data_IF_231372566740
#
_entry.id   IF_231372566740
#
_cell.length_a   1.000
_cell.length_b   1.000
_cell.length_c   1.000
_cell.angle_alpha   90.00
_cell.angle_beta   90.00
_cell.angle_gamma   90.00
#
_symmetry.space_group_name_H-M   'P 1'
#
loop_
_entity.id
_entity.type
_entity.pdbx_description
1 polymer ?
#
# COMPACT_ATOMS: atom_id res chain seq x y z
N UNK A 1 -16.25 14.01 0.54
CA UNK A 1 -14.86 13.67 -0.85
C UNK A 1 -14.39 12.88 -1.04
N UNK A 2 -15.33 12.37 -2.78
CA UNK A 2 -14.96 11.29 -3.23
C UNK A 2 -13.44 11.15 -3.49
N UNK A 3 -12.61 9.80 -3.13
CA UNK A 3 -11.19 9.75 -3.73
C UNK A 3 -10.86 9.46 -4.45
N UNK A 4 -11.69 9.49 -5.94
CA UNK A 4 -11.75 9.70 -7.04
C UNK A 4 -11.42 10.75 -7.81
N UNK A 5 -12.11 11.76 -7.28
CA UNK A 5 -12.13 13.30 -7.46
C UNK A 5 -10.64 14.08 -6.92
N UNK A 6 -9.85 13.32 -5.74
CA UNK A 6 -8.34 13.71 -5.61
C UNK A 6 -7.28 12.65 -6.58
N UNK A 7 -7.68 11.41 -6.65
CA UNK A 7 -6.50 11.00 -7.82
C UNK A 7 -6.83 11.81 -9.31
N UNK A 8 -8.50 11.96 -10.24
CA UNK A 8 -8.77 12.65 -11.12
C UNK A 8 -7.46 13.96 -11.14
N UNK A 9 -7.61 14.95 -10.18
CA UNK A 9 -7.02 16.19 -9.75
C UNK A 9 -5.92 15.76 -9.90
N UNK A 10 -5.12 15.02 -8.96
CA UNK A 10 -3.79 14.93 -8.22
C UNK A 10 -3.52 14.22 -9.85
N UNK A 11 -3.52 13.45 -10.38
CA UNK A 11 -3.10 13.10 -12.37
C UNK A 11 -2.94 14.62 -12.89
N UNK A 12 -4.28 15.55 -13.06
CA UNK A 12 -3.72 17.01 -13.54
C UNK A 12 -3.05 18.20 -13.39
N UNK A 13 -2.91 17.90 -10.99
CA UNK A 13 -1.90 19.00 -11.39
C UNK A 13 -0.97 18.58 -10.76
N UNK A 14 0.05 17.13 -11.08
CA UNK A 14 1.25 16.58 -10.85
C UNK A 14 1.01 16.05 -9.80
N UNK A 15 0.45 15.97 -8.85
CA UNK A 15 0.18 15.50 -7.44
C UNK A 15 1.17 17.07 -6.23
N UNK A 16 1.10 18.45 -7.20
CA UNK A 16 1.59 19.36 -6.63
C UNK A 16 1.74 19.26 -5.04
N UNK A 17 1.01 18.89 -3.88
CA UNK A 17 0.46 19.12 -2.69
C UNK A 17 1.64 18.34 -1.97
N UNK A 18 2.45 18.71 -0.96
CA UNK A 18 2.89 17.56 -0.32
C UNK A 18 2.52 16.56 0.70
N UNK A 19 1.06 16.86 0.89
CA UNK A 19 0.20 15.82 1.36
C UNK A 19 -0.21 14.56 0.64
N UNK A 20 0.38 14.60 -0.83
CA UNK A 20 -0.15 14.09 -1.81
C UNK A 20 1.31 13.38 -2.54
N UNK A 21 2.51 13.09 -1.53
CA UNK A 21 3.38 12.72 -1.76
C UNK A 21 3.52 11.19 -1.93
N UNK A 22 2.68 10.68 -1.31
CA UNK A 22 2.12 8.92 -1.42
C UNK A 22 1.79 8.59 -2.49
N UNK A 23 0.64 9.24 -3.34
CA UNK A 23 0.21 8.96 -4.45
C UNK A 23 0.63 9.53 -5.80
N UNK A 24 1.92 10.36 -5.80
CA UNK A 24 2.82 10.69 -6.81
C UNK A 24 3.96 9.39 -6.66
N UNK A 25 4.12 9.26 -5.54
CA UNK A 25 5.56 8.02 -5.88
C UNK A 25 4.88 6.75 -5.92
N UNK A 26 3.84 6.64 -5.72
CA UNK A 26 3.21 5.41 -5.97
C UNK A 26 2.62 4.86 -7.60
N UNK A 27 2.30 6.28 -8.08
CA UNK A 27 1.38 6.41 -9.89
C UNK A 27 3.01 6.28 -10.73
N UNK A 28 3.98 6.76 -9.89
CA UNK A 28 5.48 6.96 -10.66
C UNK A 28 6.38 5.47 -10.77
N UNK A 29 5.66 4.66 -9.79
CA UNK A 29 6.45 3.20 -9.82
C UNK A 29 5.07 2.48 -10.45
N UNK A 30 4.23 2.68 -10.27
CA UNK A 30 2.75 1.76 -11.08
C UNK A 30 3.32 2.12 -12.44
N UNK A 31 3.53 2.72 -13.15
CA UNK A 31 4.03 3.40 -14.73
C UNK A 31 5.08 2.62 -15.03
N UNK A 32 6.32 2.37 -14.19
CA UNK A 32 7.56 1.79 -13.95
C UNK A 32 7.47 0.56 -14.05
N UNK A 33 6.32 -0.15 -13.14
CA UNK A 33 6.14 -1.47 -13.43
C UNK A 33 5.67 -1.85 -14.84
N UNK A 34 4.50 -0.79 -15.41
CA UNK A 34 4.05 -1.29 -16.62
C UNK A 34 2.72 -1.38 -16.47
N UNK A 35 2.04 -1.26 -15.23
CA UNK A 35 0.75 -0.86 -14.88
C UNK A 35 0.03 0.62 -14.84
N UNK A 36 0.70 1.16 -16.19
CA UNK A 36 -0.07 2.49 -16.67
C UNK A 36 -0.35 2.07 -18.23
N UNK A 37 -1.45 1.58 -19.03
CA UNK A 37 -1.64 2.10 -20.56
C UNK A 37 -2.26 3.21 -20.81
N UNK A 38 -1.27 4.43 -20.34
CA UNK A 38 -1.76 5.94 -20.27
C UNK A 38 -2.41 6.47 -19.02
N UNK A 39 -3.54 7.38 -18.89
CA UNK A 39 -3.62 8.27 -17.75
C UNK A 39 -4.23 8.01 -16.46
N UNK A 40 -4.60 6.36 -16.00
CA UNK A 40 -5.20 5.78 -14.69
C UNK A 40 -3.86 5.03 -13.95
N UNK A 41 -3.07 5.21 -13.84
CA UNK A 41 -2.46 4.68 -13.17
C UNK A 41 -2.87 3.49 -11.27
N UNK A 42 -4.11 4.04 -11.51
CA UNK A 42 -4.61 3.81 -9.90
C UNK A 42 -5.81 2.99 -10.69
N UNK A 43 -6.51 2.64 -11.88
CA UNK A 43 -7.41 2.27 -12.46
C UNK A 43 -7.57 0.11 -12.02
N UNK A 44 -5.95 -0.08 -12.21
CA UNK A 44 -5.87 -1.57 -11.41
C UNK A 44 -5.30 -1.64 -9.99
N UNK A 45 -5.37 -0.57 -9.50
CA UNK A 45 -5.31 -0.34 -7.38
C UNK A 45 -6.38 -0.03 -6.72
N UNK A 46 -7.19 -0.59 -5.82
CA UNK A 46 -7.75 -0.34 -4.77
C UNK A 46 -6.29 0.35 -3.44
N UNK A 47 -7.02 1.49 -2.58
CA UNK A 47 -6.18 1.90 -1.51
C UNK A 47 -7.03 2.25 -0.70
N UNK A 48 -6.48 1.83 0.51
CA UNK A 48 -7.36 1.88 1.81
C UNK A 48 -6.28 2.45 2.86
N UNK A 49 -6.67 3.08 3.69
CA UNK A 49 -6.10 2.88 5.58
C UNK A 49 -6.59 1.45 6.16
N UNK A 50 -5.11 0.89 6.24
CA UNK A 50 -5.00 -0.13 7.17
C UNK A 50 -6.09 0.61 8.32
N UNK A 51 -5.53 1.01 9.12
CA UNK A 51 -6.23 1.25 10.50
C UNK A 51 -7.53 2.18 9.88
N UNK A 52 -8.80 2.10 10.62
CA UNK A 52 -10.25 2.55 9.76
C UNK A 52 -10.58 3.79 11.10
N UNK A 53 -9.77 3.89 11.87
CA UNK A 53 -10.08 5.28 12.41
C UNK A 53 -9.03 6.54 11.90
N UNK A 54 -9.25 7.63 12.56
CA UNK A 54 -7.85 8.91 12.29
C UNK A 54 -7.46 8.58 13.83
N UNK A 55 -5.58 8.97 13.42
CA UNK A 55 -5.30 9.23 14.31
C UNK A 55 -5.68 9.84 15.52
N UNK A 56 -6.35 9.95 16.64
CA UNK A 56 -6.59 10.93 17.66
C UNK A 56 -5.82 12.23 17.54
N UNK A 57 -6.27 13.28 17.60
CA UNK A 57 -6.62 15.03 17.58
C UNK A 57 -4.74 14.86 17.32
N UNK A 58 -3.59 14.54 17.46
CA UNK A 58 -2.73 15.55 17.48
C UNK A 58 -1.11 15.38 16.59
N UNK A 59 -2.08 14.67 15.83
CA UNK A 59 -1.07 14.64 14.39
C UNK A 59 0.20 13.39 14.82
N UNK A 60 0.44 12.98 15.53
CA UNK A 60 1.70 12.05 16.17
C UNK A 60 0.67 10.51 15.93
N UNK A 61 1.67 9.65 15.47
CA UNK A 61 1.24 8.37 14.87
C UNK A 61 0.25 7.60 15.69
N UNK A 62 -0.79 7.06 15.59
CA UNK A 62 -2.11 6.49 16.13
C UNK A 62 -1.46 5.34 17.27
N UNK A 63 -1.42 5.57 18.80
CA UNK A 63 -1.52 4.54 19.16
C UNK A 63 -2.60 3.36 18.97
N UNK A 64 -1.88 2.23 18.21
CA UNK A 64 -2.74 0.69 17.86
C UNK A 64 -2.89 -0.03 19.41
N UNK A 65 -3.98 -0.55 19.99
CA UNK A 65 -4.90 -1.05 20.44
C UNK A 65 -5.20 -2.80 19.96
N UNK A 66 -5.15 -3.48 20.61
CA UNK A 66 -5.60 -4.42 20.07
C UNK A 66 -6.50 -4.73 19.24
N UNK A 67 -7.90 -3.70 19.75
CA UNK A 67 -9.22 -3.72 18.86
C UNK A 67 -8.99 -2.87 17.21
N UNK A 68 -8.26 -2.10 17.83
CA UNK A 68 -7.68 -1.55 16.54
C UNK A 68 -6.79 -2.70 15.59
N UNK A 69 -6.02 -3.46 15.72
CA UNK A 69 -5.46 -4.86 14.95
C UNK A 69 -6.11 -5.30 14.47
N UNK A 70 -7.29 -6.01 15.75
CA UNK A 70 -8.40 -7.24 15.29
C UNK A 70 -9.16 -6.49 14.02
N UNK A 71 -10.05 -5.45 14.29
CA UNK A 71 -11.12 -4.80 13.29
C UNK A 71 -10.09 -3.77 12.10
N UNK A 72 -9.13 -3.95 11.57
CA UNK A 72 -8.01 -3.66 11.16
C UNK A 72 -8.01 -5.00 9.95
N UNK A 73 -7.91 -6.18 10.59
CA UNK A 73 -7.26 -7.07 10.12
C UNK A 73 -8.49 -7.70 9.43
N UNK A 74 -9.87 -7.51 10.10
CA UNK A 74 -11.27 -8.59 10.04
C UNK A 74 -11.14 -7.48 8.58
N UNK A 75 -11.59 -6.22 8.54
CA UNK A 75 -12.16 -4.98 7.46
C UNK A 75 -10.97 -5.12 6.34
N UNK A 76 -9.80 -6.00 6.30
CA UNK A 76 -8.85 -6.05 4.96
C UNK A 76 -9.41 -7.45 4.67
N UNK A 77 -9.18 -8.35 5.39
CA UNK A 77 -9.81 -9.69 4.90
C UNK A 77 -11.10 -9.55 3.78
N UNK A 78 -12.25 -8.82 4.60
CA UNK A 78 -13.57 -8.46 3.88
C UNK A 78 -13.43 -8.10 2.61
N UNK A 79 -12.31 -7.11 2.66
CA UNK A 79 -12.06 -6.16 1.23
C UNK A 79 -11.08 -7.58 0.20
N UNK A 80 -10.38 -7.88 0.75
CA UNK A 80 -10.17 -9.08 -0.03
C UNK A 80 -10.52 -9.87 -0.85
N UNK A 81 -11.71 -10.64 -0.01
CA UNK A 81 -12.94 -11.20 -0.17
C UNK A 81 -13.82 -10.66 -1.00
N UNK A 82 -14.09 -9.69 -1.28
CA UNK A 82 -14.70 -8.78 -2.38
C UNK A 82 -13.96 -8.88 -3.80
N UNK A 83 -12.92 -7.67 -3.44
CA UNK A 83 -11.99 -7.52 -4.74
C UNK A 83 -11.17 -8.51 -5.12
N UNK A 84 -10.98 -9.44 -4.64
CA UNK A 84 -10.12 -10.95 -5.11
C UNK A 84 -8.46 -9.88 -5.86
N UNK A 85 -7.91 -9.39 -5.40
CA UNK A 85 -6.21 -8.77 -5.15
C UNK A 85 -5.59 -10.46 -5.46
N UNK A 86 -4.28 -10.02 -6.47
CA UNK A 86 -3.67 -10.78 -6.58
C UNK A 86 -2.31 -9.99 -5.35
N UNK A 87 -2.65 -9.42 -5.39
CA UNK A 87 -1.26 -9.02 -4.31
C UNK A 87 -2.00 -8.11 -3.23
N UNK A 88 -1.46 -7.75 -2.02
CA UNK A 88 -1.72 -6.94 -0.99
C UNK A 88 -0.23 -6.57 -0.24
N UNK A 89 -0.16 -5.39 -0.38
CA UNK A 89 1.26 -4.29 -0.44
C UNK A 89 0.60 -3.66 1.00
N UNK A 90 1.37 -3.50 1.80
CA UNK A 90 1.36 -2.82 3.20
C UNK A 90 2.57 -1.87 3.00
N UNK A 91 2.12 -0.92 2.66
CA UNK A 91 3.13 0.69 2.53
C UNK A 91 3.70 1.06 4.11
N UNK A 92 3.65 0.36 4.82
CA UNK A 92 4.07 0.61 6.38
C UNK A 92 4.70 -0.88 7.51
N UNK A 93 5.29 -0.22 7.75
CA UNK A 93 5.84 -1.43 8.70
C UNK A 93 4.83 -1.40 9.94
N UNK A 94 4.00 -0.56 10.36
CA UNK A 94 3.05 -0.65 11.67
C UNK A 94 2.09 -1.07 10.84
N UNK A 95 1.36 -0.87 10.00
CA UNK A 95 0.44 -1.74 9.27
C UNK A 95 0.44 -3.08 9.65
N UNK A 96 1.85 -3.48 8.67
CA UNK A 96 2.49 -4.87 8.18
C UNK A 96 2.48 -5.72 9.81
N UNK A 97 2.76 -5.17 10.98
CA UNK A 97 2.94 -5.71 12.10
C UNK A 97 1.64 -6.11 12.87
N UNK A 98 0.62 -5.02 12.58
CA UNK A 98 -0.39 -4.81 13.27
C UNK A 98 -1.21 -6.15 12.56
N UNK A 99 -1.18 -6.25 10.81
CA UNK A 99 -2.23 -7.70 10.17
C UNK A 99 -0.48 -8.88 10.75
N UNK A 100 0.40 -9.08 10.85
CA UNK A 100 1.18 -10.09 11.21
C UNK A 100 0.65 -10.72 12.88
N UNK A 101 0.57 -9.62 13.64
CA UNK A 101 0.12 -9.97 14.86
C UNK A 101 -1.13 -10.63 15.49
N UNK A 102 -2.05 -10.94 14.05
CA UNK A 102 -3.43 -10.84 13.62
C UNK A 102 -3.70 -12.24 13.02
N UNK A 103 -2.06 -13.13 12.44
CA UNK A 103 -2.17 -13.99 12.02
C UNK A 103 -2.86 -13.63 10.21
N UNK A 104 -3.36 -12.59 9.99
CA UNK A 104 -3.69 -12.10 8.36
C UNK A 104 -2.93 -12.53 7.51
N UNK A 105 -1.60 -11.95 7.58
CA UNK A 105 -0.35 -12.36 6.80
C UNK A 105 -0.25 -13.48 6.15
N UNK A 106 -0.32 -15.03 7.24
CA UNK A 106 -0.45 -16.23 6.84
C UNK A 106 -1.75 -16.76 5.92
N UNK A 107 -3.18 -16.10 6.64
CA UNK A 107 -4.32 -16.57 5.99
C UNK A 107 -4.29 -16.00 4.41
N UNK A 108 -4.08 -14.49 4.38
CA UNK A 108 -4.18 -14.30 2.62
C UNK A 108 -2.78 -14.87 1.97
N UNK A 109 -1.84 -15.37 2.22
CA UNK A 109 -1.02 -15.79 1.88
C UNK A 109 -1.45 -17.38 1.27
N UNK A 110 -1.77 -18.02 2.34
CA UNK A 110 -2.65 -19.35 1.92
C UNK A 110 -3.61 -19.46 1.25
N UNK A 111 -4.61 -18.44 1.52
CA UNK A 111 -5.38 -18.34 0.14
C UNK A 111 -4.87 -17.54 -1.65
N UNK A 112 -3.21 -18.15 -1.68
CA UNK A 112 -2.94 -17.55 -2.67
C UNK A 112 -2.21 -16.73 -2.87
N UNK A 113 -2.48 -15.50 -2.30
CA UNK A 113 -2.69 -14.13 -2.56
C UNK A 113 -0.69 -13.96 -2.28
N UNK A 114 -0.41 -12.33 -3.16
CA UNK A 114 1.19 -11.92 -2.88
C UNK A 114 1.32 -11.59 -1.50
N UNK A 115 1.85 -11.42 -0.59
CA UNK A 115 1.34 -10.38 0.72
C UNK A 115 2.97 -9.66 0.97
N UNK A 116 2.89 -8.85 1.23
CA UNK A 116 4.48 -8.04 1.23
C UNK A 116 4.17 -6.85 1.99
N UNK A 117 5.12 -6.31 2.54
CA UNK A 117 5.21 -4.59 3.29
C UNK A 117 6.55 -3.53 2.52
N UNK A 118 6.55 -2.27 2.50
CA UNK A 118 7.37 -1.64 2.03
C UNK A 118 7.62 -0.21 3.01
N UNK A 119 8.93 0.08 3.66
CA UNK A 119 8.68 1.63 3.43
C UNK A 119 7.73 2.62 2.96
N UNK A 120 7.53 3.32 4.26
CA UNK A 120 6.36 3.93 3.25
C UNK A 120 6.47 5.38 2.46
N UNK A 121 5.95 5.01 1.41
CA UNK A 121 6.10 6.22 0.30
C UNK A 121 6.24 7.39 0.54
N UNK A 122 6.10 7.90 1.04
CA UNK A 122 6.83 9.58 1.62
C UNK A 122 7.70 9.25 2.39
N UNK A 123 8.38 8.67 2.87
CA UNK A 123 9.66 8.06 3.76
C UNK A 123 10.74 8.45 2.88
N UNK A 124 11.98 9.10 3.42
CA UNK A 124 12.97 8.89 2.68
C UNK A 124 13.66 7.40 2.37
N UNK A 125 13.50 6.61 2.78
CA UNK A 125 13.66 5.10 2.59
C UNK A 125 12.47 4.60 1.46
N UNK A 126 12.23 5.47 1.05
CA UNK A 126 11.68 4.80 -0.39
C UNK A 126 12.41 4.86 -1.72
N UNK A 127 13.03 6.09 -1.78
CA UNK A 127 14.29 5.89 -2.57
C UNK A 127 15.52 5.25 -2.31
N UNK A 128 15.95 5.45 -0.80
CA UNK A 128 17.56 5.50 -0.25
C UNK A 128 17.86 3.84 0.06
N UNK A 129 18.71 3.26 -0.63
CA UNK A 129 18.94 2.23 -0.20
C UNK A 129 18.94 1.83 1.20
N UNK A 130 18.96 0.41 1.67
CA UNK A 130 19.18 -0.44 2.91
C UNK A 130 19.81 -1.33 3.20
N UNK A 131 20.56 -1.58 4.39
CA UNK A 131 21.38 -3.02 4.77
C UNK A 131 19.81 -3.54 4.94
N UNK A 132 18.95 -3.36 5.56
CA UNK A 132 17.81 -3.81 5.76
C UNK A 132 16.87 -4.22 5.02
N UNK A 133 16.63 -3.47 3.70
CA UNK A 133 16.62 -4.30 2.36
C UNK A 133 17.49 -4.85 1.81
N UNK A 134 18.55 -5.04 1.82
CA UNK A 134 19.62 -6.13 1.46
C UNK A 134 19.94 -5.21 0.08
N UNK A 135 20.33 -3.85 0.56
CA UNK A 135 20.86 -3.05 -0.36
C UNK A 135 19.48 -2.36 -1.43
N UNK A 136 18.60 -2.65 -1.28
CA UNK A 136 17.33 -2.32 -2.12
C UNK A 136 16.69 -1.04 -1.66
N UNK A 137 15.85 -0.08 -2.17
CA UNK A 137 15.08 1.09 -2.03
C UNK A 137 13.59 0.38 -1.68
N UNK A 138 12.85 0.93 -0.39
CA UNK A 138 11.56 0.73 -0.60
C UNK A 138 10.61 0.50 -2.19
N UNK A 139 11.12 1.35 -2.87
CA UNK A 139 10.35 1.39 -4.41
C UNK A 139 11.04 0.33 -5.38
N UNK A 140 12.72 -0.32 -5.02
CA UNK A 140 12.62 -1.34 -5.34
C UNK A 140 11.78 -3.21 -5.16
N UNK A 141 11.53 -2.48 -3.84
CA UNK A 141 10.94 -3.93 -3.52
C UNK A 141 9.41 -3.56 -3.37
N UNK A 142 9.05 -2.67 -4.28
CA UNK A 142 7.65 -2.38 -4.81
C UNK A 142 7.76 -2.88 -6.00
N UNK A 143 8.15 -2.77 -7.33
CA UNK A 143 8.46 -2.83 -8.12
C UNK A 143 8.52 -4.34 -7.99
N UNK A 144 9.54 -5.19 -7.37
CA UNK A 144 9.21 -6.67 -7.05
C UNK A 144 8.14 -7.15 -7.36
N UNK A 145 7.53 -7.03 -6.17
CA UNK A 145 6.73 -7.45 -5.87
C UNK A 145 5.30 -6.98 -6.71
N UNK A 146 5.34 -6.07 -7.71
CA UNK A 146 4.41 -5.75 -8.58
C UNK A 146 4.39 -7.02 -9.71
N UNK A 147 6.03 -7.48 -9.78
CA UNK A 147 6.33 -8.07 -11.01
C UNK A 147 6.06 -9.49 -10.77
N UNK A 148 5.83 -9.97 -9.43
CA UNK A 148 5.50 -11.24 -8.95
C UNK A 148 3.67 -11.24 -8.84
N UNK A 149 3.72 -10.08 -8.87
CA UNK A 149 1.42 -10.38 -9.21
C UNK A 149 1.50 -10.38 -10.47
N UNK A 150 1.86 -9.33 -11.31
CA UNK A 150 1.82 -9.74 -12.57
C UNK A 150 1.63 -11.20 -13.22
N UNK A 151 2.83 -11.83 -13.03
CA UNK A 151 3.44 -13.18 -13.33
C UNK A 151 2.27 -14.37 -12.91
N UNK A 152 1.73 -14.37 -11.83
CA UNK A 152 0.78 -15.09 -11.26
C UNK A 152 -0.96 -15.01 -12.04
N UNK A 153 -0.89 -13.88 -12.68
CA UNK A 153 -2.32 -13.87 -12.96
C UNK A 153 -2.54 -13.71 -15.05
N UNK A 154 -0.97 -14.65 -15.66
CA UNK A 154 -1.10 -15.03 -16.89
C UNK A 154 -1.70 -17.00 -17.02
#
# INVERSE_FOLDING_TARGET
MLTRGVVAKGLETNWKGKSKTIFRRLSVSLAEAGFSNGAAPFSRLAYMNYFQRPAEVTGKSIRVSDLDRMVSAQVLEEVAQVFQPHAILFCTKLAWNAAASQELITSLRVAGRVVDHTPHPASPWWYRTARKLQGRSGHDVFLEILREASQQGG
#
